data_IF_090559286752
#
_entry.id   IF_090559286752
#
_cell.length_a   1.000
_cell.length_b   1.000
_cell.length_c   1.000
_cell.angle_alpha   90.00
_cell.angle_beta   90.00
_cell.angle_gamma   90.00
#
_symmetry.space_group_name_H-M   'P 1'
#
loop_
_entity.id
_entity.type
_entity.pdbx_description
1 polymer ?
#
# COMPACT_ATOMS: atom_id res chain seq x y z
N UNK A 1 20.08 13.94 -1.77
CA UNK A 1 19.80 14.16 -0.69
C UNK A 1 18.36 13.78 -0.48
N UNK A 2 18.18 13.55 1.11
CA UNK A 2 17.02 12.54 1.36
C UNK A 2 15.82 13.51 1.34
N UNK A 3 14.81 13.96 1.00
CA UNK A 3 13.20 14.58 0.62
C UNK A 3 13.01 13.99 2.28
N UNK A 4 12.34 14.60 2.70
CA UNK A 4 12.28 14.38 4.13
C UNK A 4 10.81 15.59 4.50
N UNK A 5 9.45 14.41 5.19
CA UNK A 5 8.33 15.46 5.19
C UNK A 5 8.16 15.16 6.84
N UNK A 6 7.47 15.79 7.42
CA UNK A 6 6.71 15.30 9.01
C UNK A 6 5.30 15.67 8.56
N UNK A 7 4.47 15.02 9.10
CA UNK A 7 3.38 15.13 8.94
C UNK A 7 2.83 15.60 10.56
N UNK A 8 2.68 16.90 10.22
CA UNK A 8 1.83 17.72 11.47
C UNK A 8 0.02 17.36 11.88
N UNK A 9 -0.35 17.64 13.16
CA UNK A 9 -1.72 17.58 13.90
C UNK A 9 -1.74 18.85 14.18
N UNK A 10 -0.73 20.18 13.37
CA UNK A 10 -1.13 21.55 13.96
C UNK A 10 -0.92 22.20 15.98
N UNK A 11 -0.05 20.70 16.10
CA UNK A 11 -0.24 21.25 17.47
C UNK A 11 1.68 21.86 17.53
N UNK A 12 0.85 22.79 18.75
CA UNK A 12 2.12 24.04 19.22
C UNK A 12 3.94 23.39 18.54
N UNK A 13 3.98 22.41 19.50
CA UNK A 13 5.40 22.23 19.70
C UNK A 13 6.17 21.03 18.33
N UNK A 14 5.32 20.88 17.93
CA UNK A 14 5.54 20.32 16.12
C UNK A 14 6.29 21.78 15.25
N UNK A 15 5.60 22.67 15.73
CA UNK A 15 6.19 23.85 15.23
C UNK A 15 6.74 24.74 15.75
N UNK A 16 7.61 23.85 17.40
CA UNK A 16 8.45 24.11 17.76
C UNK A 16 9.88 23.61 17.17
N UNK A 17 9.42 22.57 17.34
CA UNK A 17 10.79 21.71 16.71
C UNK A 17 11.20 22.02 14.93
N UNK A 18 10.52 22.44 14.70
CA UNK A 18 10.14 23.04 13.02
C UNK A 18 11.29 24.53 13.09
N UNK A 19 11.56 25.12 14.04
CA UNK A 19 12.16 26.15 14.07
C UNK A 19 13.47 25.91 13.83
N UNK A 20 14.52 27.09 13.41
CA UNK A 20 16.05 26.99 13.04
C UNK A 20 16.73 26.48 14.02
N UNK A 21 17.60 24.98 13.64
CA UNK A 21 18.25 24.68 14.98
C UNK A 21 17.61 23.69 15.27
N UNK A 22 16.42 23.24 15.30
CA UNK A 22 15.70 21.79 16.09
C UNK A 22 15.99 20.89 15.03
N UNK A 23 15.49 19.73 15.63
CA UNK A 23 15.66 18.54 14.57
C UNK A 23 15.01 18.48 13.52
N UNK A 24 13.60 19.19 13.33
CA UNK A 24 12.91 18.97 12.11
C UNK A 24 13.22 20.32 11.22
N UNK A 25 13.69 20.99 11.17
CA UNK A 25 14.28 22.69 10.72
C UNK A 25 14.48 22.29 9.35
N UNK A 26 14.85 21.15 8.95
CA UNK A 26 14.37 21.14 7.33
C UNK A 26 13.78 19.92 6.65
N UNK A 27 12.87 19.74 7.24
CA UNK A 27 11.61 18.58 6.53
C UNK A 27 10.78 19.98 6.37
N UNK A 28 9.70 19.32 5.26
CA UNK A 28 8.74 19.89 4.76
C UNK A 28 7.47 19.17 5.78
N UNK A 29 6.39 20.69 5.74
CA UNK A 29 5.66 20.18 6.84
C UNK A 29 4.39 19.99 6.13
N UNK A 30 3.72 18.94 6.36
CA UNK A 30 2.23 18.38 5.65
C UNK A 30 1.50 18.33 6.83
N UNK A 31 0.49 19.01 6.83
CA UNK A 31 -0.60 19.32 7.30
C UNK A 31 -1.36 17.95 7.24
N UNK A 32 -1.95 17.28 8.52
CA UNK A 32 -2.73 15.74 8.14
C UNK A 32 -4.10 16.16 7.82
N UNK A 33 -4.60 17.47 7.60
CA UNK A 33 -6.01 17.52 7.25
C UNK A 33 -5.98 17.88 5.50
N UNK A 34 -4.49 17.83 5.10
CA UNK A 34 -4.52 18.84 3.84
C UNK A 34 -3.49 17.22 2.75
N UNK A 35 -3.26 15.94 3.60
CA UNK A 35 -2.70 14.74 2.73
C UNK A 35 -3.51 14.43 1.87
N UNK A 36 -4.26 14.22 1.59
CA UNK A 36 -6.11 14.24 0.24
C UNK A 36 -5.21 14.61 -0.50
N UNK A 37 -4.57 15.61 -0.47
CA UNK A 37 -3.67 16.14 -1.93
C UNK A 37 -2.41 15.99 -2.24
N UNK A 38 -1.80 15.36 -1.27
CA UNK A 38 -0.24 15.21 -1.42
C UNK A 38 -0.18 13.98 -2.06
N UNK A 39 1.15 13.66 -2.82
CA UNK A 39 2.15 12.34 -3.05
C UNK A 39 2.97 12.28 -2.04
N UNK A 40 2.67 11.22 -1.12
CA UNK A 40 3.98 10.78 -0.09
C UNK A 40 5.09 10.29 -0.74
N UNK A 41 4.54 9.74 -1.78
CA UNK A 41 5.80 8.90 -3.01
C UNK A 41 7.13 9.94 -3.20
N UNK A 42 7.04 11.34 -2.99
CA UNK A 42 7.81 11.92 -3.69
C UNK A 42 8.46 12.49 -2.54
N UNK A 43 8.78 11.84 -1.09
CA UNK A 43 9.36 11.93 -0.22
C UNK A 43 9.67 10.22 -0.37
N UNK A 44 11.59 10.32 0.57
CA UNK A 44 12.11 9.45 1.09
C UNK A 44 11.85 9.00 2.94
N UNK A 45 11.59 9.72 3.83
CA UNK A 45 11.10 9.83 5.07
C UNK A 45 10.04 10.88 5.41
N UNK A 46 9.31 9.60 6.33
CA UNK A 46 8.23 10.72 6.89
C UNK A 46 8.13 10.47 8.20
N UNK A 47 8.07 11.53 8.95
CA UNK A 47 7.76 11.71 10.34
C UNK A 47 6.33 11.83 10.85
N UNK A 48 6.20 10.98 11.72
CA UNK A 48 4.58 11.34 12.15
C UNK A 48 4.84 11.69 14.08
N UNK A 49 4.86 12.45 14.44
CA UNK A 49 4.85 13.06 15.60
C UNK A 49 3.38 12.64 16.48
N UNK A 50 4.10 12.67 17.86
CA UNK A 50 3.04 12.55 18.91
C UNK A 50 1.82 13.34 18.46
N UNK A 51 0.70 12.84 19.27
CA UNK A 51 -0.56 14.30 19.13
C UNK A 51 -0.71 14.65 17.40
N UNK A 52 -0.54 13.61 16.06
CA UNK A 52 -1.21 13.53 15.55
C UNK A 52 -2.67 12.97 15.42
N UNK A 53 -3.47 13.36 14.54
CA UNK A 53 -4.79 12.99 14.23
C UNK A 53 -4.98 11.21 14.10
N UNK A 54 -4.95 10.67 14.82
CA UNK A 54 -5.16 9.35 14.57
C UNK A 54 -6.34 8.58 13.36
N UNK A 55 -7.66 9.74 13.53
CA UNK A 55 -8.50 9.59 12.65
C UNK A 55 -8.37 10.17 10.88
N UNK A 56 -7.50 11.19 11.42
CA UNK A 56 -7.01 11.65 9.77
C UNK A 56 -6.15 10.70 9.28
N UNK A 57 -5.22 10.01 10.13
CA UNK A 57 -4.10 9.41 9.60
C UNK A 57 -4.69 8.15 9.03
N UNK A 58 -5.77 7.12 9.80
CA UNK A 58 -6.45 5.80 9.55
C UNK A 58 -7.20 6.60 7.88
N UNK A 59 -7.90 7.54 7.82
CA UNK A 59 -8.66 7.75 6.22
C UNK A 59 -7.11 7.74 5.42
N UNK A 60 -6.06 7.96 5.60
CA UNK A 60 -4.85 7.96 4.73
C UNK A 60 -3.89 6.85 4.76
N UNK A 61 -4.91 6.19 5.32
CA UNK A 61 -3.77 4.57 5.96
C UNK A 61 -3.23 4.11 4.26
N UNK A 62 -4.22 3.67 3.37
CA UNK A 62 -3.70 3.27 1.62
C UNK A 62 -2.90 4.02 1.22
N UNK A 63 -2.51 5.37 1.59
CA UNK A 63 -1.86 6.23 0.80
C UNK A 63 -0.02 5.97 1.27
N UNK A 64 -0.25 5.81 2.57
CA UNK A 64 0.84 5.50 3.65
C UNK A 64 1.45 4.09 3.29
N UNK A 65 0.50 3.24 3.56
CA UNK A 65 0.74 1.69 3.10
C UNK A 65 1.36 1.72 1.94
N UNK A 66 1.01 2.68 0.72
CA UNK A 66 1.71 2.73 -0.91
C UNK A 66 3.04 3.14 -0.82
N UNK A 67 3.05 4.37 -0.20
CA UNK A 67 4.79 4.96 0.31
C UNK A 67 5.66 3.94 1.15
N UNK A 68 4.93 3.03 2.18
CA UNK A 68 6.03 2.22 2.10
C UNK A 68 6.06 1.04 0.97
N UNK A 69 5.20 0.39 0.53
CA UNK A 69 5.57 -0.02 -0.54
C UNK A 69 6.51 -0.24 -2.07
N UNK A 70 6.97 1.39 -1.64
CA UNK A 70 7.00 2.25 -2.74
C UNK A 70 9.06 1.88 -1.77
N UNK A 71 9.25 1.70 -0.60
CA UNK A 71 10.81 1.71 0.33
C UNK A 71 10.76 2.47 0.95
N UNK A 72 9.76 3.64 1.12
CA UNK A 72 9.68 4.45 2.06
C UNK A 72 10.22 4.56 3.01
N UNK A 73 10.68 5.65 4.15
CA UNK A 73 10.72 5.38 5.77
C UNK A 73 10.27 6.11 5.95
N UNK A 74 9.57 5.25 7.58
CA UNK A 74 8.15 6.11 8.61
C UNK A 74 8.86 5.81 9.45
N UNK A 75 9.16 6.84 10.37
CA UNK A 75 9.01 7.36 11.87
C UNK A 75 7.94 7.50 12.30
N UNK A 76 6.74 6.75 13.48
CA UNK A 76 5.99 7.21 14.37
C UNK A 76 5.85 7.03 15.77
N UNK A 77 5.58 8.34 16.19
CA UNK A 77 5.45 8.33 17.60
C UNK A 77 4.31 8.38 18.63
N UNK A 78 4.14 7.76 19.40
CA UNK A 78 3.26 8.09 20.37
C UNK A 78 1.71 7.31 20.27
N UNK A 79 1.06 7.65 20.78
CA UNK A 79 -0.08 6.88 20.99
C UNK A 79 -1.03 6.60 19.56
N UNK A 80 -0.15 5.20 19.15
CA UNK A 80 -0.51 4.82 17.39
C UNK A 80 -2.11 4.36 17.45
N UNK A 81 -3.00 4.44 17.82
CA UNK A 81 -4.11 4.16 18.40
C UNK A 81 -5.61 4.08 17.28
N UNK A 82 -4.88 3.94 15.80
CA UNK A 82 -5.94 3.79 14.14
C UNK A 82 -5.49 2.97 13.55
N UNK A 83 -4.70 1.71 13.52
CA UNK A 83 -4.33 0.78 12.70
C UNK A 83 -4.19 1.43 11.28
N UNK A 84 -3.28 2.66 11.25
CA UNK A 84 -3.22 3.74 10.09
C UNK A 84 -2.09 3.28 9.16
N UNK A 85 -1.12 2.68 9.46
CA UNK A 85 -0.15 2.23 8.80
C UNK A 85 0.38 0.66 8.65
N UNK A 86 0.89 -0.39 7.76
CA UNK A 86 0.73 -1.47 8.31
C UNK A 86 1.78 -1.91 9.26
N UNK A 87 1.37 -3.36 9.73
CA UNK A 87 1.80 -3.93 11.18
C UNK A 87 2.02 -2.94 12.19
N UNK A 88 1.03 -1.62 12.61
CA UNK A 88 0.62 -0.67 13.64
C UNK A 88 -0.60 -1.54 14.35
N UNK A 89 -0.19 -2.07 15.29
CA UNK A 89 -0.99 -2.29 16.69
C UNK A 89 -0.90 -2.01 17.47
N UNK A 90 -1.73 -1.29 18.56
CA UNK A 90 -1.64 -0.06 19.51
C UNK A 90 -2.12 -1.01 20.72
N UNK A 91 -1.54 -1.20 22.07
CA UNK A 91 -2.85 -2.10 22.84
C UNK A 91 -2.41 -0.58 23.91
N UNK A 92 -3.15 -0.38 25.24
CA UNK A 92 -3.62 0.12 26.07
C UNK A 92 -2.55 -0.29 27.24
N UNK A 93 -1.77 0.98 27.85
CA UNK A 93 -1.75 0.75 28.85
C UNK A 93 -1.33 -0.32 30.18
N UNK A 94 -0.68 -0.82 30.40
CA UNK A 94 -0.72 -1.56 31.30
C UNK A 94 0.38 -1.04 32.84
N UNK A 95 0.59 -2.07 33.83
CA UNK A 95 0.85 -1.23 34.96
C UNK A 95 3.09 -1.39 34.35
N UNK A 96 3.40 -2.41 33.40
CA UNK A 96 4.51 -2.82 33.64
C UNK A 96 4.97 -1.95 32.44
N UNK A 97 3.97 -1.11 31.39
CA UNK A 97 4.25 -0.03 31.06
C UNK A 97 5.07 1.43 31.57
N UNK A 98 5.05 1.48 33.05
CA UNK A 98 5.33 1.97 33.86
C UNK A 98 6.70 1.77 34.58
N UNK A 99 7.54 0.81 34.15
CA UNK A 99 8.29 0.19 34.73
C UNK A 99 9.14 0.45 34.00
N UNK A 100 10.79 0.55 34.87
CA UNK A 100 12.06 0.86 34.00
C UNK A 100 12.11 -0.65 32.91
N UNK A 101 12.19 -0.21 31.22
CA UNK A 101 12.72 -0.88 30.36
C UNK A 101 13.34 -2.25 30.14
N UNK A 102 13.38 -2.79 29.02
CA UNK A 102 14.47 -3.89 28.77
C UNK A 102 14.92 -3.44 27.00
N UNK A 103 16.20 -3.31 26.80
CA UNK A 103 16.83 -2.80 25.74
C UNK A 103 17.27 -4.43 25.32
N UNK A 104 16.29 -4.87 24.26
CA UNK A 104 16.88 -5.94 23.61
C UNK A 104 17.76 -6.17 22.77
N UNK A 105 18.18 -5.09 22.20
CA UNK A 105 19.14 -5.15 20.91
C UNK A 105 20.43 -4.01 21.01
N UNK A 106 20.89 -3.80 22.24
CA UNK A 106 21.98 -2.81 23.19
C UNK A 106 22.96 -2.52 21.57
N UNK A 107 23.16 -3.24 20.73
CA UNK A 107 24.02 -2.76 19.59
C UNK A 107 23.71 -2.06 18.75
N UNK A 108 22.59 -2.27 18.16
CA UNK A 108 21.50 -1.74 17.27
C UNK A 108 21.57 0.03 17.58
N UNK A 109 21.96 0.82 16.41
CA UNK A 109 22.46 2.05 16.36
C UNK A 109 21.49 3.49 16.78
N UNK A 110 20.18 2.78 16.81
CA UNK A 110 19.12 3.45 17.54
C UNK A 110 19.62 3.55 18.81
N UNK A 111 19.64 2.90 19.67
CA UNK A 111 19.54 2.10 21.24
C UNK A 111 21.17 2.19 21.75
N UNK A 112 22.18 2.31 20.93
CA UNK A 112 23.44 1.82 21.34
C UNK A 112 23.73 2.88 22.27
N UNK A 113 24.46 2.88 23.14
CA UNK A 113 25.01 4.15 23.74
C UNK A 113 23.55 4.31 25.16
N UNK A 114 22.29 4.22 24.92
CA UNK A 114 21.72 4.19 25.61
C UNK A 114 21.06 2.82 27.02
N UNK A 115 21.25 3.43 28.43
CA UNK A 115 20.90 2.51 29.15
C UNK A 115 19.08 2.19 29.53
N UNK A 116 18.68 1.31 29.91
CA UNK A 116 17.22 1.40 30.38
C UNK A 116 17.03 2.42 31.13
N UNK A 117 17.63 2.85 32.29
CA UNK A 117 17.00 4.31 32.86
C UNK A 117 17.01 5.04 32.08
N UNK A 118 17.75 5.23 30.98
CA UNK A 118 17.71 6.73 30.26
C UNK A 118 16.76 6.67 29.41
N UNK A 119 15.64 5.34 28.82
CA UNK A 119 15.09 4.97 28.24
C UNK A 119 13.68 5.13 28.86
N UNK A 120 13.30 5.06 30.31
CA UNK A 120 12.74 5.25 31.06
C UNK A 120 12.00 6.92 31.36
N UNK A 121 10.93 6.83 30.70
CA UNK A 121 10.37 8.67 30.72
C UNK A 121 9.28 8.85 31.39
N UNK A 122 8.80 7.77 31.68
CA UNK A 122 7.42 7.74 31.88
C UNK A 122 7.16 6.52 33.13
N UNK A 123 8.02 7.08 34.46
CA UNK A 123 7.97 6.65 36.09
C UNK A 123 6.82 6.54 36.72
N UNK A 124 6.48 5.17 37.26
CA UNK A 124 5.11 5.29 38.14
C UNK A 124 4.47 6.51 38.74
N UNK A 125 5.42 6.94 39.08
CA UNK A 125 5.02 8.30 40.33
C UNK A 125 4.37 9.52 39.38
N UNK A 126 4.32 9.38 38.22
CA UNK A 126 3.76 10.65 36.99
C UNK A 126 3.15 9.64 36.29
N UNK A 127 2.15 8.69 36.05
CA UNK A 127 0.95 8.47 35.68
C UNK A 127 0.23 9.23 34.09
N UNK A 128 0.60 10.40 33.90
CA UNK A 128 -0.35 11.02 32.71
C UNK A 128 0.27 11.28 31.76
N UNK A 129 1.66 10.19 31.30
CA UNK A 129 1.99 10.35 30.01
C UNK A 129 2.52 8.79 29.67
N UNK A 130 2.10 8.06 30.34
CA UNK A 130 1.89 6.68 29.75
C UNK A 130 1.22 6.02 27.90
N UNK A 131 2.59 5.56 26.93
CA UNK A 131 1.50 5.85 25.64
C UNK A 131 1.26 4.47 25.69
N UNK A 132 0.95 3.21 26.41
CA UNK A 132 1.21 2.18 26.18
C UNK A 132 1.89 1.42 25.20
N UNK A 133 1.76 0.04 24.66
CA UNK A 133 2.66 -0.75 24.04
C UNK A 133 2.31 -1.13 22.56
N UNK A 134 3.02 -1.80 21.78
CA UNK A 134 2.58 -2.03 20.95
C UNK A 134 2.47 -3.72 20.52
N UNK A 135 2.07 -4.15 19.39
CA UNK A 135 2.06 -5.67 19.31
C UNK A 135 2.59 -5.62 17.80
N UNK A 136 4.28 -5.54 17.98
CA UNK A 136 5.13 -5.57 16.84
C UNK A 136 4.37 -7.11 15.74
N UNK A 137 4.84 -6.36 14.54
CA UNK A 137 4.26 -7.66 12.92
C UNK A 137 5.40 -8.39 12.99
N UNK A 138 4.99 -10.21 12.92
CA UNK A 138 6.24 -11.07 12.73
C UNK A 138 7.33 -10.80 11.83
N UNK A 139 8.32 -11.49 12.13
CA UNK A 139 9.64 -10.53 11.85
C UNK A 139 10.17 -9.35 11.80
N UNK A 140 9.28 -8.14 12.68
CA UNK A 140 9.66 -6.89 13.16
C UNK A 140 11.43 -7.21 14.54
N UNK A 141 12.37 -6.47 14.32
CA UNK A 141 12.72 -6.44 15.41
C UNK A 141 12.38 -5.18 16.46
N UNK A 142 12.19 -6.01 17.74
CA UNK A 142 11.74 -5.34 18.73
C UNK A 142 13.41 -4.58 19.65
N UNK A 143 13.57 -2.96 19.55
CA UNK A 143 14.63 -2.77 20.22
C UNK A 143 14.70 -2.65 21.82
N UNK A 144 13.55 -2.03 22.03
CA UNK A 144 13.17 -2.16 23.80
C UNK A 144 11.51 -2.71 23.79
N UNK A 145 11.59 -3.05 24.82
CA UNK A 145 10.31 -3.97 25.89
C UNK A 145 9.80 -3.54 27.06
N UNK A 146 9.15 -3.38 27.07
CA UNK A 146 7.92 -2.99 28.71
C UNK A 146 8.43 -4.13 29.65
N UNK A 147 8.60 -4.19 31.07
CA UNK A 147 9.11 -4.96 31.54
C UNK A 147 8.36 -6.49 31.72
N UNK A 148 6.83 -6.87 31.17
CA UNK A 148 5.98 -7.86 30.30
C UNK A 148 7.09 -8.24 29.16
N UNK A 149 7.66 -7.85 28.66
CA UNK A 149 7.74 -8.25 27.29
C UNK A 149 7.67 -7.63 25.99
N UNK A 150 6.63 -6.52 26.22
CA UNK A 150 5.55 -5.91 25.04
C UNK A 150 6.44 -4.54 24.44
N UNK A 151 6.64 -5.04 23.23
CA UNK A 151 7.19 -3.73 22.22
C UNK A 151 7.06 -2.19 22.53
N UNK A 152 8.26 -1.57 23.29
CA UNK A 152 7.63 0.31 22.74
C UNK A 152 8.49 0.67 21.85
N UNK A 153 9.79 0.03 21.40
CA UNK A 153 10.10 0.03 19.73
C UNK A 153 10.62 -0.79 18.74
N UNK A 154 10.05 -0.86 17.83
CA UNK A 154 10.82 -1.73 16.69
C UNK A 154 11.02 -1.24 15.27
N UNK A 155 12.01 -1.81 14.95
CA UNK A 155 12.03 -2.09 13.05
C UNK A 155 11.28 -2.88 13.02
N UNK A 156 10.46 -2.44 11.50
CA UNK A 156 9.70 -3.67 10.56
C UNK A 156 10.26 -3.16 9.10
N UNK A 157 10.68 -4.37 8.71
CA UNK A 157 11.21 -4.46 7.36
C UNK A 157 10.55 -5.48 6.31
N UNK A 158 9.62 -5.66 6.86
CA UNK A 158 8.56 -7.45 6.52
C UNK A 158 7.65 -7.14 6.00
N UNK A 159 6.98 -6.28 6.81
CA UNK A 159 5.56 -6.05 6.18
C UNK A 159 5.24 -4.91 4.88
N UNK A 160 6.39 -4.71 4.52
CA UNK A 160 5.97 -3.96 3.87
C UNK A 160 7.75 -3.71 2.60
N UNK A 161 7.35 -3.12 1.50
CA UNK A 161 9.25 -3.05 0.77
C UNK A 161 10.00 -1.61 1.76
N UNK A 162 9.58 -1.18 2.63
CA UNK A 162 9.71 0.24 3.35
C UNK A 162 10.49 -0.52 5.09
N UNK A 163 10.43 0.93 5.20
CA UNK A 163 10.99 0.54 6.21
C UNK A 163 10.18 1.18 8.03
N UNK A 164 9.75 0.47 8.50
CA UNK A 164 8.61 1.10 9.81
C UNK A 164 9.48 1.10 10.78
N UNK A 165 10.04 2.70 11.62
CA UNK A 165 10.05 2.69 13.03
C UNK A 165 8.90 2.99 13.75
N UNK A 166 8.32 2.26 15.04
CA UNK A 166 7.46 2.52 15.62
C UNK A 166 7.79 2.98 17.24
N UNK A 167 7.50 3.74 17.90
CA UNK A 167 7.58 4.19 19.11
C UNK A 167 6.33 4.53 19.81
N UNK A 168 5.99 3.80 20.60
CA UNK A 168 4.48 4.05 21.69
C UNK A 168 5.04 4.78 23.04
N UNK A 169 5.36 4.36 24.09
CA UNK A 169 6.04 4.78 25.27
C UNK A 169 7.63 5.41 25.41
N UNK A 170 8.33 5.50 23.92
CA UNK A 170 9.44 6.66 23.82
C UNK A 170 8.54 7.72 22.74
N UNK A 171 8.44 8.65 23.26
CA UNK A 171 8.32 9.85 22.78
C UNK A 171 8.65 11.06 22.64
N UNK A 172 10.29 10.64 21.60
CA UNK A 172 11.74 11.38 21.76
C UNK A 172 11.39 12.81 21.12
N UNK A 173 10.02 13.11 20.19
CA UNK A 173 10.04 14.64 20.13
C UNK A 173 9.57 14.89 20.94
N UNK A 174 8.35 14.61 21.31
CA UNK A 174 7.98 15.88 23.17
C UNK A 174 8.98 16.27 23.93
N UNK A 175 9.84 15.07 24.35
CA UNK A 175 10.89 15.09 25.58
C UNK A 175 11.50 16.69 24.85
N UNK A 176 12.28 16.16 23.70
CA UNK A 176 13.13 17.00 22.75
C UNK A 176 12.60 18.49 23.35
N UNK A 177 11.13 18.80 22.62
CA UNK A 177 11.48 19.88 22.54
C UNK A 177 10.92 20.25 24.16
N UNK A 178 10.51 19.90 25.33
CA UNK A 178 10.49 20.37 26.89
C UNK A 178 12.14 20.30 26.98
N UNK A 179 13.27 20.12 26.31
CA UNK A 179 14.39 20.20 26.71
C UNK A 179 15.28 18.91 27.30
N UNK A 180 15.02 17.84 27.47
CA UNK A 180 15.38 16.41 27.64
C UNK A 180 16.87 16.29 26.71
N UNK A 181 18.17 16.32 26.98
CA UNK A 181 18.85 16.59 26.42
C UNK A 181 19.12 14.57 26.26
N UNK A 182 18.60 14.23 27.12
CA UNK A 182 18.90 12.37 26.38
C UNK A 182 17.84 12.15 25.41
N UNK A 183 16.58 12.49 25.32
CA UNK A 183 15.47 12.31 24.48
C UNK A 183 16.18 13.06 23.35
N UNK A 184 16.50 14.31 23.68
CA UNK A 184 17.08 15.15 21.76
C UNK A 184 18.32 13.86 21.51
N UNK A 185 19.32 13.51 22.17
CA UNK A 185 20.57 12.72 21.52
C UNK A 185 20.40 11.59 21.05
N UNK A 186 18.57 11.14 21.73
CA UNK A 186 17.82 9.50 21.01
C UNK A 186 17.29 10.35 19.88
N UNK A 187 16.82 11.33 19.67
CA UNK A 187 16.10 11.75 18.09
C UNK A 187 17.04 11.91 17.21
N UNK A 188 18.15 12.52 17.67
CA UNK A 188 19.43 12.57 16.72
C UNK A 188 19.86 11.36 16.39
N UNK A 189 20.26 10.20 17.43
CA UNK A 189 20.37 9.00 16.31
C UNK A 189 19.73 8.35 15.60
N UNK A 190 18.07 8.10 16.02
CA UNK A 190 16.89 7.83 15.06
C UNK A 190 17.03 8.40 13.71
N UNK A 191 17.05 9.61 13.72
CA UNK A 191 17.04 10.54 12.33
C UNK A 191 18.38 10.47 11.39
N UNK A 192 19.57 10.36 12.08
CA UNK A 192 21.10 9.74 11.12
C UNK A 192 20.44 8.71 10.65
N UNK A 193 20.08 7.88 11.60
CA UNK A 193 20.13 6.22 11.14
C UNK A 193 18.76 6.19 9.96
N UNK A 194 17.63 6.72 10.62
CA UNK A 194 16.73 7.19 9.51
C UNK A 194 17.12 7.45 8.07
N UNK A 195 17.25 8.56 7.80
CA UNK A 195 18.15 9.13 6.67
C UNK A 195 18.94 7.95 6.05
N UNK A 196 20.20 7.03 6.20
CA UNK A 196 20.47 6.08 5.97
C UNK A 196 19.64 5.56 5.13
N UNK A 197 18.79 4.80 6.16
CA UNK A 197 17.95 3.89 5.62
C UNK A 197 17.01 4.14 4.32
N UNK A 198 16.86 5.61 4.43
CA UNK A 198 16.08 6.16 3.39
C UNK A 198 17.00 6.61 2.46
N UNK A 199 17.98 6.80 2.19
CA UNK A 199 19.14 7.10 1.07
C UNK A 199 19.86 5.97 0.76
N UNK A 200 19.50 4.47 1.37
CA UNK A 200 19.92 2.91 0.74
C UNK A 200 18.69 2.53 0.35
N UNK A 201 17.86 2.94 0.62
CA UNK A 201 16.43 2.36 0.40
C UNK A 201 16.09 3.39 -1.13
N UNK A 202 16.51 4.62 -1.08
CA UNK A 202 16.44 5.07 -2.79
C UNK A 202 17.59 4.83 -3.84
N UNK A 203 18.58 4.46 -3.23
CA UNK A 203 19.27 3.28 -4.07
C UNK A 203 19.02 2.13 -4.71
N UNK A 204 18.54 1.22 -3.74
CA UNK A 204 16.72 -0.05 -4.56
C UNK A 204 15.76 0.49 -5.05
N UNK A 205 15.31 1.82 -5.52
CA UNK A 205 14.17 1.98 -5.73
C UNK A 205 13.99 1.60 -7.43
N UNK A 206 13.04 0.91 -7.88
CA UNK A 206 13.05 0.23 -9.29
C UNK A 206 13.50 -1.09 -9.16
N UNK A 207 14.29 -1.52 -7.77
CA UNK A 207 14.77 -3.20 -7.69
C UNK A 207 13.53 -4.36 -7.11
N UNK A 208 12.62 -2.88 -6.58
CA UNK A 208 11.36 -4.07 -5.70
C UNK A 208 10.41 -3.96 -6.71
N UNK A 209 9.71 -5.39 -6.71
CA UNK A 209 8.53 -5.87 -7.49
C UNK A 209 7.52 -4.69 -7.19
N UNK A 210 7.22 -4.09 -8.14
CA UNK A 210 5.54 -3.61 -8.01
C UNK A 210 5.01 -4.15 -8.05
N UNK A 211 3.77 -3.80 -6.89
CA UNK A 211 2.61 -3.96 -6.42
C UNK A 211 1.81 -3.19 -7.68
N UNK A 212 0.27 -4.35 -7.55
CA UNK A 212 -0.71 -3.89 -8.71
C UNK A 212 -1.63 -2.78 -8.11
N UNK A 213 -2.02 -2.04 -8.77
CA UNK A 213 -2.54 -0.70 -7.99
C UNK A 213 -3.99 -1.74 -7.97
N UNK A 214 -4.86 -1.81 -6.78
CA UNK A 214 -6.19 -2.12 -6.99
C UNK A 214 -7.17 -1.14 -6.43
N UNK A 215 -8.19 -0.91 -7.58
CA UNK A 215 -9.26 0.21 -7.10
C UNK A 215 -9.94 -0.25 -6.29
N UNK A 216 -10.69 0.81 -5.19
CA UNK A 216 -11.39 0.44 -4.16
C UNK A 216 -12.19 1.89 -4.16
N UNK A 217 -13.10 1.29 -4.03
CA UNK A 217 -14.59 2.17 -3.90
C UNK A 217 -15.61 2.10 -3.36
N UNK A 218 -14.85 1.79 -1.94
CA UNK A 218 -15.42 1.74 -0.68
C UNK A 218 -16.52 0.41 -0.48
N UNK A 219 -16.28 -0.71 -1.05
CA UNK A 219 -17.14 -1.84 -1.43
C UNK A 219 -16.85 -2.90 -0.33
N UNK A 220 -17.55 -3.47 0.10
CA UNK A 220 -16.94 -4.62 1.36
C UNK A 220 -16.06 -5.83 0.95
N UNK A 221 -16.77 -6.68 -0.84
CA UNK A 221 -16.10 -7.51 -0.82
C UNK A 221 -14.34 -7.24 -1.78
N UNK A 222 -14.86 -5.93 -1.92
CA UNK A 222 -13.32 -5.21 -2.39
C UNK A 222 -12.37 -5.52 -1.49
N UNK A 223 -12.47 -4.74 -0.61
CA UNK A 223 -11.98 -5.18 0.77
C UNK A 223 -11.33 -6.20 1.16
N UNK A 224 -12.62 -7.08 1.41
CA UNK A 224 -11.78 -8.47 1.29
C UNK A 224 -10.92 -8.88 0.64
N UNK A 225 -11.33 -8.96 -0.78
CA UNK A 225 -10.41 -9.25 -1.71
C UNK A 225 -9.10 -8.85 -0.82
N UNK A 226 -9.14 -7.42 -1.43
CA UNK A 226 -7.69 -7.16 -0.73
C UNK A 226 -6.89 -7.46 0.51
N UNK A 227 -7.86 -8.04 1.28
CA UNK A 227 -7.54 -7.98 2.72
C UNK A 227 -7.09 -9.96 2.94
N UNK A 228 -7.46 -10.61 2.27
CA UNK A 228 -7.32 -11.80 1.41
C UNK A 228 -5.71 -12.47 1.12
N UNK A 229 -5.34 -13.39 2.16
CA UNK A 229 -3.81 -13.83 2.55
C UNK A 229 -3.12 -13.91 1.40
N UNK A 230 -3.78 -14.74 -0.11
CA UNK A 230 -3.42 -15.68 -1.12
C UNK A 230 -3.29 -13.74 -1.94
N UNK A 231 -4.18 -12.88 -1.82
CA UNK A 231 -3.80 -12.04 -3.05
C UNK A 231 -3.64 -10.86 -2.69
N UNK A 232 -3.87 -10.15 -1.22
CA UNK A 232 -3.45 -8.95 -0.55
C UNK A 232 -1.48 -8.87 -1.21
N UNK A 233 -0.86 -9.56 -1.13
CA UNK A 233 0.46 -9.45 -1.39
C UNK A 233 0.69 -8.89 -2.81
N UNK A 234 0.13 -9.18 -3.52
CA UNK A 234 0.67 -8.64 -4.69
C UNK A 234 -0.02 -6.75 -5.33
N UNK A 235 -1.03 -6.95 -4.47
CA UNK A 235 -2.12 -5.60 -4.46
C UNK A 235 -1.17 -4.67 -3.56
N UNK A 236 -1.63 -3.28 -3.87
CA UNK A 236 -1.52 -1.79 -3.84
C UNK A 236 -3.02 -0.98 -3.48
N UNK A 237 -3.89 -1.18 -2.48
CA UNK A 237 -5.03 -0.60 -2.78
C UNK A 237 -4.84 0.92 -3.03
N UNK A 238 -5.72 1.39 -3.76
CA UNK A 238 -5.95 2.37 -4.50
C UNK A 238 -7.78 3.03 -4.25
N UNK A 239 -7.96 3.84 -3.23
CA UNK A 239 -9.01 4.75 -3.69
C UNK A 239 -9.42 5.28 -4.26
N UNK A 240 -10.43 5.03 -4.92
CA UNK A 240 -10.67 5.71 -6.48
C UNK A 240 -10.57 7.47 -6.31
N UNK A 241 -10.93 7.82 -5.30
CA UNK A 241 -10.73 9.03 -5.13
C UNK A 241 -9.56 9.90 -5.26
N UNK A 242 -8.38 9.14 -4.97
CA UNK A 242 -7.14 9.40 -5.08
C UNK A 242 -6.53 9.44 -6.71
N UNK A 243 -7.48 8.65 -7.50
CA UNK A 243 -6.93 7.94 -8.87
C UNK A 243 -6.31 9.00 -9.62
N UNK A 244 -6.72 10.73 -9.28
CA UNK A 244 -6.04 11.80 -9.81
C UNK A 244 -4.91 12.39 -9.27
N UNK A 245 -4.69 12.15 -8.36
CA UNK A 245 -3.22 12.42 -7.74
C UNK A 245 -2.42 11.48 -7.90
N UNK A 246 -2.33 10.37 -8.22
CA UNK A 246 -1.48 8.84 -8.11
C UNK A 246 -0.79 8.66 -9.34
N UNK A 247 0.73 8.70 -9.46
CA UNK A 247 1.29 8.10 -10.62
C UNK A 247 0.90 6.94 -11.14
N UNK A 248 0.19 6.36 -11.92
CA UNK A 248 -0.06 5.09 -12.42
C UNK A 248 1.36 4.34 -12.81
N UNK A 249 2.16 4.62 -13.52
CA UNK A 249 3.24 4.22 -14.07
C UNK A 249 4.10 3.82 -12.18
N UNK A 250 4.18 3.65 -11.32
CA UNK A 250 4.62 3.18 -10.10
C UNK A 250 3.78 1.86 -10.02
N UNK A 251 2.67 1.58 -10.60
CA UNK A 251 2.76 -0.04 -10.38
C UNK A 251 3.00 -0.53 -11.62
N UNK A 252 2.53 -2.30 -11.22
CA UNK A 252 2.92 -3.35 -12.26
C UNK A 252 1.83 -3.31 -13.00
N UNK A 253 0.48 -2.97 -12.82
CA UNK A 253 -1.03 -2.86 -13.64
C UNK A 253 -2.23 -2.10 -12.87
N UNK A 254 -2.86 -1.59 -13.29
CA UNK A 254 -4.57 -1.31 -12.79
C UNK A 254 -5.56 -2.24 -12.73
N UNK A 255 -6.10 -2.71 -11.31
CA UNK A 255 -6.57 -3.84 -11.35
C UNK A 255 -8.41 -2.83 -10.99
N UNK A 256 -9.41 -2.62 -11.69
CA UNK A 256 -10.89 -2.03 -11.55
C UNK A 256 -11.50 -3.47 -11.16
N UNK A 257 -12.08 -3.81 -9.96
CA UNK A 257 -13.11 -4.54 -9.35
C UNK A 257 -14.35 -4.44 -9.74
N UNK A 258 -15.17 -5.03 -9.93
CA UNK A 258 -16.44 -4.95 -9.90
C UNK A 258 -16.78 -3.68 -8.87
N UNK A 259 -18.26 -3.35 -9.37
CA UNK A 259 -18.98 -2.32 -8.61
C UNK A 259 -17.68 -1.49 -8.20
N UNK A 260 -16.82 -0.77 -9.49
CA UNK A 260 -15.92 0.32 -9.17
C UNK A 260 -16.76 1.74 -9.60
N UNK A 261 -16.10 3.18 -9.02
CA UNK A 261 -16.47 4.30 -9.23
C UNK A 261 -16.60 5.03 -10.39
N UNK A 262 -17.41 4.23 -11.72
CA UNK A 262 -17.21 4.56 -13.04
C UNK A 262 -17.43 6.21 -13.32
N UNK A 263 -18.27 7.15 -12.51
CA UNK A 263 -17.64 8.70 -12.56
C UNK A 263 -16.52 9.28 -12.67
N UNK A 264 -16.05 8.82 -11.49
CA UNK A 264 -14.53 9.15 -11.36
C UNK A 264 -13.45 8.59 -12.21
N UNK A 265 -13.75 7.25 -12.67
CA UNK A 265 -12.88 6.51 -13.98
C UNK A 265 -12.90 6.84 -15.14
N UNK A 266 -14.58 7.68 -15.47
CA UNK A 266 -14.50 8.26 -16.45
C UNK A 266 -13.95 9.95 -16.83
N UNK A 267 -14.15 10.72 -15.11
CA UNK A 267 -12.86 11.54 -15.06
C UNK A 267 -11.86 11.53 -14.95
N UNK A 268 -11.02 10.48 -15.37
CA UNK A 268 -9.93 10.06 -15.14
C UNK A 268 -9.26 9.19 -16.24
N UNK A 269 -10.55 8.87 -17.35
CA UNK A 269 -10.51 8.11 -19.07
C UNK A 269 -9.02 8.51 -19.56
N UNK A 270 -8.14 9.65 -19.93
CA UNK A 270 -7.33 10.43 -20.72
C UNK A 270 -6.25 9.65 -19.69
N UNK A 271 -6.39 10.10 -18.25
CA UNK A 271 -4.94 9.35 -17.53
C UNK A 271 -4.71 7.82 -17.73
N UNK A 272 -5.67 6.95 -17.48
CA UNK A 272 -6.04 5.16 -17.87
C UNK A 272 -5.38 5.22 -19.33
N UNK A 273 -6.21 6.02 -20.52
CA UNK A 273 -5.62 5.94 -21.58
C UNK A 273 -3.89 6.39 -21.83
N UNK A 274 -3.47 7.15 -21.13
CA UNK A 274 -2.04 7.69 -20.94
C UNK A 274 -1.06 6.46 -20.65
N UNK A 275 -1.46 5.74 -19.28
CA UNK A 275 -1.16 4.47 -18.97
C UNK A 275 -0.92 3.73 -19.28
N UNK A 276 -1.97 3.29 -20.69
CA UNK A 276 -2.21 2.37 -21.39
C UNK A 276 -1.11 2.61 -22.80
N UNK A 277 -0.86 3.56 -23.26
CA UNK A 277 0.54 4.10 -23.71
C UNK A 277 1.63 4.12 -23.76
N UNK A 278 1.73 4.41 -22.29
CA UNK A 278 3.40 3.98 -22.18
C UNK A 278 3.25 2.42 -21.74
N UNK A 279 2.82 1.63 -21.91
CA UNK A 279 3.00 0.44 -21.70
C UNK A 279 2.30 -0.41 -20.21
N UNK A 280 1.48 0.34 -19.85
CA UNK A 280 0.75 0.08 -18.98
C UNK A 280 -0.36 -1.18 -19.10
N UNK A 281 -0.81 -2.24 -17.91
CA UNK A 281 -1.79 -3.11 -17.83
C UNK A 281 -2.83 -2.71 -17.40
N UNK A 282 -3.94 -2.65 -18.00
CA UNK A 282 -5.03 -2.89 -17.38
C UNK A 282 -6.01 -3.94 -17.59
N UNK A 283 -6.21 -4.52 -15.99
CA UNK A 283 -6.96 -5.61 -15.88
C UNK A 283 -8.78 -5.57 -15.27
N UNK A 284 -9.52 -5.06 -15.77
CA UNK A 284 -11.36 -4.67 -15.58
C UNK A 284 -12.12 -6.27 -15.61
N UNK A 285 -13.00 -5.82 -14.08
CA UNK A 285 -14.14 -6.92 -13.97
C UNK A 285 -15.19 -5.67 -13.56
N UNK A 286 -15.71 -5.14 -14.64
CA UNK A 286 -16.77 -4.33 -14.28
C UNK A 286 -17.85 -4.26 -15.77
N UNK A 287 -18.97 -4.36 -15.43
CA UNK A 287 -20.37 -3.80 -16.14
C UNK A 287 -20.18 -2.70 -16.78
N UNK A 288 -19.41 -1.99 -18.06
CA UNK A 288 -19.00 -0.94 -18.05
C UNK A 288 -20.06 0.02 -18.70
N UNK A 289 -20.55 0.65 -17.82
CA UNK A 289 -22.00 1.85 -18.46
C UNK A 289 -21.54 3.16 -18.60
N UNK A 290 -20.79 3.33 -18.51
CA UNK A 290 -19.76 4.63 -18.98
C UNK A 290 -18.87 5.10 -19.68
N UNK A 291 -18.54 5.47 -20.53
CA UNK A 291 -17.83 5.87 -21.49
C UNK A 291 -16.07 5.81 -21.19
N UNK A 292 -15.66 5.04 -20.17
CA UNK A 292 -14.42 5.56 -19.46
C UNK A 292 -13.29 3.97 -20.04
N UNK A 293 -13.49 2.78 -20.23
CA UNK A 293 -12.86 1.60 -21.13
C UNK A 293 -12.38 1.99 -22.34
N UNK A 294 -11.05 2.20 -22.82
CA UNK A 294 -11.05 2.58 -24.26
C UNK A 294 -11.24 1.89 -25.31
N UNK A 295 -11.42 0.14 -24.69
CA UNK A 295 -11.64 -0.89 -25.89
C UNK A 295 -12.50 -1.97 -24.94
N UNK A 296 -13.23 -2.34 -26.03
CA UNK A 296 -14.23 -2.89 -26.11
C UNK A 296 -16.35 -2.20 -25.94
N UNK A 297 -16.63 -2.99 -26.22
CA UNK A 297 -18.30 -2.49 -25.97
C UNK A 297 -19.52 -3.57 -25.11
N UNK A 298 -19.28 -3.04 -23.92
CA UNK A 298 -20.47 -3.53 -22.80
C UNK A 298 -21.52 -3.70 -23.26
N UNK A 299 -22.50 -4.97 -23.29
CA UNK A 299 -23.96 -4.78 -23.47
C UNK A 299 -24.28 -5.36 -22.28
N UNK A 300 -25.68 -5.29 -21.52
CA UNK A 300 -26.43 -6.34 -21.13
C UNK A 300 -26.61 -7.39 -21.07
N UNK A 301 -26.82 -8.19 -21.76
CA UNK A 301 -27.38 -9.72 -22.68
C UNK A 301 -26.62 -10.77 -21.85
N UNK A 302 -27.28 -11.79 -21.13
CA UNK A 302 -26.16 -12.62 -20.98
C UNK A 302 -26.19 -13.75 -21.63
N UNK A 303 -24.60 -14.25 -21.92
CA UNK A 303 -24.28 -15.28 -22.48
C UNK A 303 -25.22 -16.68 -22.29
N UNK A 304 -24.41 -17.67 -23.25
CA UNK A 304 -25.19 -18.79 -22.62
C UNK A 304 -23.51 -19.65 -21.77
N UNK A 305 -23.96 -19.99 -20.79
CA UNK A 305 -22.57 -20.48 -19.84
C UNK A 305 -22.64 -21.95 -20.22
N UNK A 306 -23.64 -22.29 -20.43
CA UNK A 306 -23.37 -23.86 -20.76
C UNK A 306 -22.58 -24.30 -22.42
N UNK A 307 -22.30 -23.48 -23.05
CA UNK A 307 -21.78 -23.10 -23.91
C UNK A 307 -20.43 -22.89 -23.99
N UNK A 308 -19.98 -22.24 -22.88
CA UNK A 308 -18.58 -21.75 -22.92
C UNK A 308 -17.53 -22.49 -23.18
N UNK A 309 -16.63 -21.36 -23.96
CA UNK A 309 -15.27 -21.95 -24.62
C UNK A 309 -14.26 -21.05 -24.21
N UNK A 310 -13.01 -22.35 -23.82
CA UNK A 310 -11.81 -21.34 -23.68
C UNK A 310 -10.65 -21.26 -24.85
N UNK A 311 -10.26 -19.88 -25.18
CA UNK A 311 -9.50 -19.47 -26.32
C UNK A 311 -8.14 -20.06 -25.79
N UNK A 312 -7.19 -20.90 -26.82
CA UNK A 312 -5.94 -20.78 -26.87
C UNK A 312 -5.12 -19.51 -26.61
N UNK A 313 -4.68 -19.30 -25.36
CA UNK A 313 -3.58 -18.68 -24.40
C UNK A 313 -3.35 -18.82 -23.81
N UNK A 314 -2.09 -18.32 -23.31
CA UNK A 314 -0.96 -19.19 -22.04
C UNK A 314 -1.87 -18.46 -20.47
N UNK A 315 -2.89 -17.49 -21.33
CA UNK A 315 -3.33 -17.13 -19.05
C UNK A 315 -4.67 -18.26 -19.24
N UNK A 316 -5.36 -18.71 -20.15
CA UNK A 316 -6.26 -19.96 -19.60
C UNK A 316 -6.19 -21.35 -19.94
N UNK A 317 -4.68 -21.38 -20.63
CA UNK A 317 -4.12 -22.79 -21.25
C UNK A 317 -4.44 -24.11 -20.05
N UNK A 318 -4.29 -23.52 -18.66
CA UNK A 318 -4.38 -24.70 -17.23
C UNK A 318 -5.90 -24.71 -16.95
N UNK A 319 -6.77 -23.99 -17.31
CA UNK A 319 -8.07 -23.56 -16.95
C UNK A 319 -8.80 -24.70 -17.54
N UNK A 320 -10.10 -24.75 -17.13
CA UNK A 320 -11.13 -25.66 -17.88
C UNK A 320 -12.35 -24.86 -17.37
N UNK A 321 -13.65 -25.35 -18.24
CA UNK A 321 -14.90 -24.94 -18.63
C UNK A 321 -15.51 -24.19 -17.22
N UNK A 322 -15.37 -25.18 -16.45
CA UNK A 322 -15.48 -25.14 -14.79
C UNK A 322 -15.37 -24.20 -13.75
N UNK A 323 -13.83 -24.13 -13.98
CA UNK A 323 -12.92 -22.86 -13.51
C UNK A 323 -13.43 -20.99 -14.82
N UNK A 324 -14.03 -21.11 -15.19
CA UNK A 324 -14.77 -20.28 -15.91
C UNK A 324 -16.59 -20.01 -15.44
N UNK A 325 -17.43 -20.90 -15.76
CA UNK A 325 -18.45 -21.60 -15.65
C UNK A 325 -19.58 -21.02 -14.27
N UNK A 326 -19.59 -19.44 -13.53
CA UNK A 326 -19.96 -19.30 -11.89
C UNK A 326 -20.80 -18.22 -12.35
N UNK A 327 -20.38 -17.43 -13.41
CA UNK A 327 -21.44 -16.35 -13.14
C UNK A 327 -21.28 -15.35 -14.58
N UNK A 328 -21.85 -14.94 -15.05
CA UNK A 328 -21.47 -13.17 -15.91
C UNK A 328 -22.51 -12.26 -15.77
N UNK A 329 -22.27 -11.01 -16.19
CA UNK A 329 -23.08 -9.80 -16.08
C UNK A 329 -23.12 -9.32 -17.17
N UNK A 330 -23.33 -10.24 -18.32
CA UNK A 330 -23.38 -9.29 -19.75
C UNK A 330 -22.33 -9.85 -20.71
N UNK A 331 -22.56 -9.31 -21.51
CA UNK A 331 -20.62 -9.72 -22.41
C UNK A 331 -20.56 -8.41 -22.94
N UNK A 332 -19.45 -8.73 -23.82
CA UNK A 332 -18.29 -7.67 -25.22
C UNK A 332 -18.80 -8.12 -26.15
N UNK A 333 -18.90 -6.69 -27.05
CA UNK A 333 -18.71 -7.06 -28.33
C UNK A 333 -17.63 -7.67 -28.73
N UNK A 334 -17.92 -8.41 -30.08
CA UNK A 334 -15.95 -8.49 -30.64
C UNK A 334 -15.68 -7.47 -30.96
N UNK A 335 -14.21 -7.45 -30.23
CA UNK A 335 -13.23 -6.42 -30.77
C UNK A 335 -12.08 -7.25 -31.80
N UNK A 336 -12.08 -6.36 -33.23
CA UNK A 336 -11.13 -6.88 -34.25
C UNK A 336 -9.77 -7.37 -33.48
N UNK A 337 -8.89 -6.29 -32.01
CA UNK A 337 -7.39 -6.53 -32.13
C UNK A 337 -7.56 -7.27 -30.84
N UNK A 338 -8.76 -7.67 -30.36
CA UNK A 338 -8.61 -8.43 -29.20
C UNK A 338 -9.15 -9.99 -29.36
N UNK A 339 -7.99 -10.78 -28.19
CA UNK A 339 -8.18 -12.25 -28.27
C UNK A 339 -9.04 -12.85 -27.59
N UNK A 340 -10.24 -13.61 -27.98
CA UNK A 340 -11.12 -13.61 -26.76
C UNK A 340 -10.70 -15.51 -26.04
N UNK A 341 -10.77 -14.76 -24.70
CA UNK A 341 -10.06 -15.68 -23.94
C UNK A 341 -11.32 -16.59 -23.49
N UNK A 342 -12.58 -16.44 -23.13
CA UNK A 342 -13.53 -16.71 -22.90
C UNK A 342 -14.69 -16.23 -23.41
N UNK A 343 -15.47 -17.24 -24.38
CA UNK A 343 -16.95 -16.52 -24.83
C UNK A 343 -17.66 -17.80 -25.05
N UNK A 344 -19.01 -17.68 -25.53
CA UNK A 344 -20.28 -18.84 -25.48
C UNK A 344 -20.21 -19.21 -26.98
N UNK A 345 -20.81 -20.48 -27.00
CA UNK A 345 -21.58 -20.51 -28.26
C UNK A 345 -22.17 -20.15 -29.65
N UNK A 346 -22.50 -18.82 -29.08
CA UNK A 346 -23.06 -17.91 -29.69
C UNK A 346 -22.29 -16.42 -30.46
N UNK A 347 -21.29 -16.62 -29.89
CA UNK A 347 -20.03 -15.65 -30.07
C UNK A 347 -19.64 -14.28 -29.18
N UNK A 348 -20.45 -14.08 -27.81
CA UNK A 348 -20.54 -13.36 -27.05
C UNK A 348 -19.27 -13.58 -26.34
N UNK A 349 -18.61 -12.69 -25.92
CA UNK A 349 -17.64 -12.38 -25.31
C UNK A 349 -17.45 -12.17 -23.46
N UNK A 350 -17.04 -13.06 -22.78
CA UNK A 350 -16.90 -13.28 -21.55
C UNK A 350 -15.42 -12.39 -20.79
N UNK A 351 -14.65 -12.93 -21.18
CA UNK A 351 -13.43 -12.40 -21.39
C UNK A 351 -12.27 -12.00 -22.69
N UNK A 352 -11.42 -10.74 -22.37
CA UNK A 352 -10.55 -10.71 -23.80
C UNK A 352 -9.55 -10.05 -23.16
N UNK A 353 -8.55 -10.28 -23.84
CA UNK A 353 -7.09 -9.65 -23.91
C UNK A 353 -6.70 -8.66 -25.52
N UNK A 354 -6.84 -7.56 -25.33
CA UNK A 354 -6.29 -6.74 -26.67
C UNK A 354 -4.96 -6.61 -26.04
N UNK A 355 -4.08 -6.30 -26.85
CA UNK A 355 -2.28 -6.21 -27.14
C UNK A 355 -2.10 -5.43 -27.69
N UNK A 356 -2.97 -5.06 -29.02
CA UNK A 356 -2.67 -4.33 -30.53
C UNK A 356 -3.27 -3.18 -30.39
N UNK A 357 -4.14 -2.33 -29.90
CA UNK A 357 -4.87 -1.52 -29.68
C UNK A 357 -3.83 -0.22 -29.33
N UNK A 358 -2.81 -0.63 -27.81
CA UNK A 358 -2.05 -0.15 -27.49
C UNK A 358 -0.49 -0.79 -27.23
N UNK A 359 0.56 -0.15 -26.76
CA UNK A 359 1.89 -0.37 -26.44
C UNK A 359 1.56 -1.67 -25.20
N UNK A 360 0.57 -0.65 -24.26
CA UNK A 360 0.36 -1.50 -23.08
C UNK A 360 -0.72 -2.80 -23.37
N UNK A 361 -1.77 -3.25 -22.55
CA UNK A 361 -2.78 -4.28 -22.54
C UNK A 361 -4.34 -4.18 -21.89
N UNK A 362 -5.11 -4.44 -22.43
CA UNK A 362 -6.32 -4.68 -22.03
C UNK A 362 -6.13 -5.70 -21.22
N UNK A 363 -6.66 -6.53 -20.11
CA UNK A 363 -8.01 -7.77 -19.77
C UNK A 363 -9.22 -7.13 -19.46
N UNK A 364 -10.00 -7.36 -20.28
CA UNK A 364 -11.52 -7.00 -19.62
C UNK A 364 -12.29 -8.06 -19.69
N UNK A 365 -13.29 -8.60 -19.07
CA UNK A 365 -14.31 -9.61 -18.49
C UNK A 365 -15.42 -9.36 -17.48
N UNK A 366 -16.77 -10.00 -18.34
CA UNK A 366 -17.69 -9.50 -17.48
C UNK A 366 -18.24 -10.52 -16.50
N UNK A 367 -17.13 -11.35 -16.24
CA UNK A 367 -17.36 -12.24 -15.23
C UNK A 367 -16.60 -11.50 -13.47
N UNK A 368 -16.86 -11.72 -12.62
CA UNK A 368 -16.57 -11.40 -11.35
C UNK A 368 -15.93 -11.47 -10.35
N UNK A 369 -14.82 -12.49 -10.87
CA UNK A 369 -14.13 -13.33 -9.96
C UNK A 369 -13.34 -12.98 -8.91
N UNK A 370 -12.89 -11.64 -8.76
CA UNK A 370 -12.59 -10.65 -7.32
C UNK A 370 -14.07 -10.59 -6.54
N UNK A 371 -15.22 -10.23 -6.73
CA UNK A 371 -16.42 -10.26 -5.74
C UNK A 371 -16.65 -11.65 -5.46
N UNK A 372 -16.74 -12.92 -5.68
CA UNK A 372 -16.62 -14.19 -5.36
C UNK A 372 -15.38 -14.53 -4.44
N UNK A 373 -14.52 -14.08 -4.50
CA UNK A 373 -13.64 -14.48 -4.05
C UNK A 373 -13.56 -13.41 -2.17
N UNK A 374 -14.10 -12.11 -2.41
CA UNK A 374 -14.04 -10.81 -1.86
C UNK A 374 -15.20 -11.96 -0.71
N UNK A 375 -16.24 -12.62 -1.37
CA UNK A 375 -17.17 -13.36 -0.58
C UNK A 375 -16.88 -14.34 0.20
N UNK A 376 -15.80 -15.00 -0.15
CA UNK A 376 -14.90 -16.10 0.57
C UNK A 376 -15.39 -17.61 -0.30
N UNK A 377 -15.63 -17.30 -1.40
CA UNK A 377 -16.00 -18.51 -2.34
C UNK A 377 -14.43 -19.01 -3.19
N UNK A 378 -14.30 -20.57 -3.11
CA UNK A 378 -13.02 -20.76 -4.01
C UNK A 378 -12.91 -20.83 -5.41
N UNK A 379 -14.75 -21.09 -5.90
CA UNK A 379 -14.88 -21.56 -7.45
C UNK A 379 -13.46 -20.56 -8.66
N UNK A 380 -13.53 -18.71 -7.89
CA UNK A 380 -13.06 -18.53 -8.91
C UNK A 380 -11.44 -18.09 -8.69
N UNK A 381 -10.92 -18.95 -7.78
CA UNK A 381 -9.07 -18.44 -7.45
C UNK A 381 -8.30 -19.10 -8.51
N UNK A 382 -8.96 -20.10 -9.20
CA UNK A 382 -8.36 -20.68 -10.28
C UNK A 382 -8.00 -19.67 -11.53
N UNK A 383 -9.02 -18.97 -11.62
CA UNK A 383 -8.59 -17.70 -13.07
C UNK A 383 -8.09 -16.56 -12.09
N UNK A 384 -8.02 -16.10 -10.92
CA UNK A 384 -7.19 -15.39 -10.28
C UNK A 384 -5.87 -15.36 -10.45
N UNK A 385 -5.60 -16.79 -9.71
CA UNK A 385 -4.01 -17.46 -9.62
C UNK A 385 -3.44 -16.94 -11.13
N UNK A 386 -3.89 -17.61 -12.28
CA UNK A 386 -3.65 -17.38 -13.80
C UNK A 386 -3.60 -15.95 -13.93
N UNK A 387 -4.50 -15.35 -13.79
CA UNK A 387 -4.29 -13.83 -14.16
C UNK A 387 -3.13 -13.20 -13.31
N UNK A 388 -2.61 -13.56 -12.21
CA UNK A 388 -1.70 -13.01 -11.43
C UNK A 388 -0.47 -13.58 -12.21
N UNK A 389 -0.66 -14.84 -12.48
CA UNK A 389 0.67 -15.38 -13.22
C UNK A 389 1.01 -15.00 -14.20
N UNK A 390 0.32 -14.45 -15.10
CA UNK A 390 0.43 -13.86 -16.10
C UNK A 390 0.63 -12.79 -16.09
N UNK A 391 0.46 -11.58 -15.33
CA UNK A 391 1.00 -10.62 -14.46
C UNK A 391 2.64 -10.68 -14.77
N UNK A 392 2.99 -11.55 -14.00
CA UNK A 392 4.18 -12.04 -13.41
C UNK A 392 5.14 -12.24 -14.34
N UNK A 393 4.58 -12.88 -15.18
CA UNK A 393 5.40 -12.83 -16.55
C UNK A 393 5.30 -11.70 -17.53
N UNK A 394 4.66 -11.45 -17.38
CA UNK A 394 4.61 -9.66 -18.28
C UNK A 394 6.12 -8.77 -17.73
N UNK A 395 5.93 -9.00 -16.14
CA UNK A 395 6.63 -7.98 -15.00
C UNK A 395 8.42 -8.75 -15.63
N UNK A 396 8.42 -10.04 -16.36
CA UNK A 396 9.53 -10.08 -16.22
C UNK A 396 10.51 -9.75 -17.78
N UNK A 397 9.42 -10.29 -18.76
CA UNK A 397 9.66 -9.77 -20.06
C UNK A 397 9.65 -8.21 -20.80
N UNK A 398 9.28 -7.00 -19.71
CA UNK A 398 9.54 -5.96 -19.45
C UNK A 398 11.05 -5.15 -19.41
N UNK A 399 12.10 -5.47 -18.84
CA UNK A 399 13.26 -5.59 -18.59
C UNK A 399 14.39 -5.92 -20.36
N UNK A 400 13.63 -7.01 -20.86
CA UNK A 400 14.04 -7.97 -21.91
C UNK A 400 14.35 -7.51 -22.92
N UNK A 401 12.87 -6.74 -23.56
CA UNK A 401 13.14 -5.72 -24.53
C UNK A 401 13.74 -4.90 -24.77
N UNK A 402 13.85 -4.46 -23.21
CA UNK A 402 14.49 -2.67 -23.32
C UNK A 402 16.15 -3.08 -23.29
N UNK A 403 16.51 -4.28 -23.24
CA UNK A 403 17.95 -4.39 -23.52
C UNK A 403 18.33 -4.78 -25.02
N UNK A 404 17.26 -5.53 -25.55
CA UNK A 404 17.43 -6.03 -27.37
C UNK A 404 17.44 -4.65 -27.94
N UNK A 405 16.37 -3.74 -27.58
CA UNK A 405 16.20 -2.68 -28.30
C UNK A 405 17.48 -1.40 -28.02
N UNK A 406 18.41 -1.72 -27.36
CA UNK A 406 19.84 -0.73 -27.03
C UNK A 406 20.80 -1.60 -27.62
N UNK A 407 20.45 -2.78 -28.33
CA UNK A 407 21.86 -3.41 -28.70
C UNK A 407 21.89 -3.44 -30.59
#
# INVERSE_FOLDING_TARGET
MVRQAIISGGVAYHYGLLQPGQPFAGFEVLDVGDLAGVDLNRYDLVVVPRSTDGEALRARRYQIARFLDQGGVLLAFGELWADWFPGCRWEEECVEDTLEPVVTAPDHPIVAGFSATELHWHPAREHWCCHGHLVAPPGAEVLVRNARGDPWLYVDRVSTNGVIVATSNLDPDTHTFHGSAVASRFLDNLLEWARAEAAASRSRRGSHPRKIAGLYSGVHFQRAFYDDPEFAPAFAVLPVWELEAVNLNDYAALWVPRESNQTLLTRNRAKIQAYLQAGGILVCFEEVNQPWLPVGTWQPERPNLDTLTLGNHPLVAGLTVDDVRWHSHGRYERHPNAQVLVGDGNGAVLLFLDEQTFPGAVLAGTMDPDCHAGFGTETTRPLLRAILGWLERQKRLAPALKATAAS
#
